data_IF_864786933631
#
_entry.id   IF_864786933631
#
_cell.length_a   1.000
_cell.length_b   1.000
_cell.length_c   1.000
_cell.angle_alpha   90.00
_cell.angle_beta   90.00
_cell.angle_gamma   90.00
#
_symmetry.space_group_name_H-M   'P 1'
#
loop_
_entity.id
_entity.type
_entity.pdbx_description
1 polymer ?
#
# COMPACT_ATOMS: atom_id res chain seq x y z
N UNK A 1 -21.96 9.72 -42.05
CA UNK A 1 -20.80 10.06 -41.75
C UNK A 1 -19.42 10.43 -42.80
N UNK A 2 -18.82 11.89 -42.49
CA UNK A 2 -18.04 12.00 -43.08
C UNK A 2 -16.57 11.31 -43.22
N UNK A 3 -16.29 10.34 -44.15
CA UNK A 3 -14.90 9.52 -43.96
C UNK A 3 -13.87 10.44 -43.58
N UNK A 4 -13.72 11.83 -43.86
CA UNK A 4 -12.59 12.77 -43.71
C UNK A 4 -12.37 13.62 -42.40
N UNK A 5 -11.79 12.38 -41.34
CA UNK A 5 -11.67 13.51 -39.54
C UNK A 5 -11.19 15.02 -40.01
N UNK A 6 -12.22 15.66 -39.82
CA UNK A 6 -11.57 17.29 -39.68
C UNK A 6 -12.14 17.61 -41.36
N UNK A 7 -12.72 17.13 -42.07
CA UNK A 7 -12.77 17.86 -43.47
C UNK A 7 -14.42 19.04 -43.71
N UNK A 8 -15.37 18.75 -42.43
CA UNK A 8 -16.00 20.23 -42.09
C UNK A 8 -15.31 20.84 -41.04
N UNK A 9 -14.00 20.89 -40.76
CA UNK A 9 -13.49 21.87 -39.73
C UNK A 9 -12.64 21.02 -38.25
N UNK A 10 -12.09 21.45 -37.85
CA UNK A 10 -11.72 20.85 -36.17
C UNK A 10 -12.39 21.82 -35.49
N UNK A 11 -13.41 20.72 -34.61
CA UNK A 11 -14.14 21.52 -32.90
C UNK A 11 -13.58 21.35 -32.36
N UNK A 12 -12.96 22.17 -31.81
CA UNK A 12 -12.07 21.95 -30.21
C UNK A 12 -13.28 22.20 -28.73
N UNK A 13 -13.43 21.66 -27.95
CA UNK A 13 -14.53 21.85 -26.81
C UNK A 13 -13.76 21.99 -25.96
N UNK A 14 -14.13 22.07 -24.38
CA UNK A 14 -14.14 22.27 -23.30
C UNK A 14 -15.03 21.62 -22.49
N UNK A 15 -15.07 20.52 -21.70
CA UNK A 15 -15.82 20.45 -20.96
C UNK A 15 -15.82 19.63 -19.52
N UNK A 16 -17.12 18.90 -18.92
CA UNK A 16 -16.71 18.18 -17.72
C UNK A 16 -17.79 17.26 -17.43
N UNK A 17 -16.85 16.44 -17.08
CA UNK A 17 -17.43 14.64 -16.98
C UNK A 17 -18.47 14.70 -15.91
N UNK A 18 -19.87 14.09 -16.40
CA UNK A 18 -20.74 14.06 -15.66
C UNK A 18 -21.24 12.70 -15.15
N UNK A 19 -20.85 11.64 -16.24
CA UNK A 19 -21.14 10.49 -15.92
C UNK A 19 -19.85 9.66 -16.19
N UNK A 20 -19.60 8.47 -15.63
CA UNK A 20 -18.96 7.61 -16.44
C UNK A 20 -19.11 6.08 -16.14
N UNK A 21 -20.34 5.57 -16.02
CA UNK A 21 -21.27 4.74 -15.97
C UNK A 21 -21.25 4.09 -17.27
N UNK A 22 -20.76 3.82 -18.49
CA UNK A 22 -20.20 3.79 -19.70
C UNK A 22 -21.42 2.25 -19.90
N UNK A 23 -21.97 1.89 -20.22
CA UNK A 23 -22.83 0.63 -20.04
C UNK A 23 -22.10 -0.75 -21.09
N UNK A 24 -21.31 0.11 -22.06
CA UNK A 24 -20.72 -0.89 -23.22
C UNK A 24 -19.19 -0.95 -22.00
N UNK A 25 -19.10 -0.44 -20.95
CA UNK A 25 -17.59 -0.58 -20.22
C UNK A 25 -16.07 -0.70 -21.27
N UNK A 26 -16.67 0.70 -22.47
CA UNK A 26 -15.57 0.72 -23.05
C UNK A 26 -14.78 2.50 -22.84
N UNK A 27 -15.08 3.06 -21.31
CA UNK A 27 -14.43 3.60 -21.12
C UNK A 27 -14.52 5.29 -21.09
N UNK A 28 -15.80 5.20 -21.86
CA UNK A 28 -16.15 6.47 -22.29
C UNK A 28 -17.42 7.22 -20.71
N UNK A 29 -17.37 8.91 -21.35
CA UNK A 29 -17.70 9.48 -20.10
C UNK A 29 -18.97 10.35 -21.19
N UNK A 30 -20.15 10.91 -20.49
CA UNK A 30 -20.89 12.09 -20.63
C UNK A 30 -19.89 12.91 -20.15
N UNK A 31 -20.29 14.02 -21.06
CA UNK A 31 -19.75 15.31 -21.08
C UNK A 31 -20.69 16.52 -21.45
N UNK A 32 -20.75 17.82 -20.20
CA UNK A 32 -20.76 18.48 -20.62
C UNK A 32 -20.03 19.47 -20.94
N UNK A 33 -20.17 20.23 -22.64
CA UNK A 33 -19.24 20.82 -23.25
C UNK A 33 -20.13 22.21 -22.88
N UNK A 34 -19.08 23.01 -22.05
CA UNK A 34 -18.98 25.08 -22.06
C UNK A 34 -19.13 25.50 -23.08
N UNK A 35 -20.25 26.29 -22.89
CA UNK A 35 -20.99 27.16 -24.19
C UNK A 35 -21.38 26.37 -25.18
N UNK A 36 -21.70 25.18 -24.89
CA UNK A 36 -23.05 24.54 -26.29
C UNK A 36 -23.98 24.01 -25.32
N UNK A 37 -23.75 23.36 -24.11
CA UNK A 37 -25.00 22.45 -23.65
C UNK A 37 -25.24 23.64 -22.38
N UNK A 38 -26.51 23.44 -22.04
CA UNK A 38 -26.51 24.46 -20.95
C UNK A 38 -26.69 23.58 -19.41
N UNK A 39 -26.20 24.54 -18.26
CA UNK A 39 -25.83 24.18 -17.10
C UNK A 39 -27.11 23.63 -16.42
N UNK A 40 -28.51 23.94 -16.61
CA UNK A 40 -29.53 23.23 -16.12
C UNK A 40 -29.88 21.67 -16.39
N UNK A 41 -29.64 21.04 -15.48
CA UNK A 41 -29.61 19.39 -15.47
C UNK A 41 -31.10 18.97 -15.20
N UNK A 42 -32.26 19.75 -15.23
CA UNK A 42 -34.31 19.15 -15.14
C UNK A 42 -33.94 18.53 -16.27
N UNK A 43 -35.39 18.36 -16.31
CA UNK A 43 -36.33 17.77 -17.86
C UNK A 43 -36.35 18.91 -18.42
N UNK A 44 -36.15 20.47 -18.16
CA UNK A 44 -36.63 21.21 -18.80
C UNK A 44 -35.33 21.87 -19.63
N UNK A 45 -34.44 21.12 -19.26
CA UNK A 45 -32.84 21.34 -19.77
C UNK A 45 -32.04 20.61 -20.29
N UNK A 46 -31.14 20.15 -19.53
CA UNK A 46 -30.28 18.80 -20.34
C UNK A 46 -29.65 17.93 -19.30
N UNK A 47 -30.65 17.08 -19.29
CA UNK A 47 -30.31 15.86 -18.35
C UNK A 47 -29.30 15.23 -18.39
N UNK A 48 -28.47 14.53 -17.27
CA UNK A 48 -27.45 14.03 -17.74
C UNK A 48 -27.52 12.55 -18.92
N UNK A 49 -28.51 12.14 -18.35
CA UNK A 49 -28.83 11.10 -19.76
C UNK A 49 -29.26 11.32 -21.08
N UNK A 50 -29.36 12.48 -21.13
CA UNK A 50 -29.30 12.72 -22.57
C UNK A 50 -28.18 13.33 -23.04
N UNK A 51 -27.23 13.99 -22.13
CA UNK A 51 -25.66 13.85 -22.80
C UNK A 51 -25.30 12.73 -23.54
N UNK A 52 -24.26 12.95 -24.48
CA UNK A 52 -23.68 11.99 -25.15
C UNK A 52 -22.61 11.18 -24.82
N UNK A 53 -22.22 9.78 -25.40
CA UNK A 53 -20.84 9.43 -24.83
C UNK A 53 -19.87 9.70 -25.32
N UNK A 54 -18.89 10.66 -25.12
CA UNK A 54 -17.51 10.67 -25.48
C UNK A 54 -16.49 9.54 -25.47
N UNK A 55 -15.88 9.07 -26.17
CA UNK A 55 -14.71 7.92 -26.16
C UNK A 55 -13.21 9.19 -25.62
N UNK A 56 -12.53 8.35 -24.96
CA UNK A 56 -11.31 8.76 -24.80
C UNK A 56 -10.17 8.55 -25.30
N UNK A 57 -9.32 9.54 -25.67
CA UNK A 57 -8.12 9.27 -26.42
C UNK A 57 -7.23 8.08 -25.19
N UNK A 58 -6.63 7.01 -25.92
CA UNK A 58 -5.32 6.31 -25.03
C UNK A 58 -4.00 6.91 -25.77
N UNK A 59 -3.27 6.82 -24.71
CA UNK A 59 -1.96 6.79 -24.83
C UNK A 59 -1.30 5.84 -25.56
N UNK A 60 -0.25 6.08 -26.67
CA UNK A 60 0.25 5.46 -26.86
C UNK A 60 0.69 4.13 -26.61
N UNK A 61 1.06 3.81 -25.53
CA UNK A 61 1.12 2.56 -24.35
C UNK A 61 -0.35 1.91 -24.22
N UNK A 62 -1.36 2.56 -24.33
CA UNK A 62 -2.62 1.45 -24.46
C UNK A 62 -3.16 0.76 -25.90
N UNK A 63 -2.86 -0.46 -25.99
CA UNK A 63 -2.98 -1.28 -27.44
C UNK A 63 -4.16 -2.09 -27.30
N UNK A 64 -4.56 -2.32 -28.70
CA UNK A 64 -5.96 -3.02 -28.45
C UNK A 64 -5.41 -4.39 -27.94
N UNK A 65 -6.20 -4.32 -27.09
CA UNK A 65 -6.22 -5.93 -25.85
C UNK A 65 -4.90 -6.12 -24.83
N UNK A 66 -4.05 -4.97 -25.26
CA UNK A 66 -3.05 -4.88 -23.87
C UNK A 66 -2.67 -3.59 -23.38
N UNK A 67 -2.20 -3.27 -22.12
CA UNK A 67 -1.89 -1.95 -21.41
C UNK A 67 -2.50 -1.46 -20.60
N UNK A 68 -2.67 -0.23 -20.62
CA UNK A 68 -3.65 0.14 -19.38
C UNK A 68 -5.32 0.29 -19.81
N UNK A 69 -5.91 -0.23 -18.74
CA UNK A 69 -7.52 -0.35 -18.44
C UNK A 69 -7.90 1.02 -18.82
N UNK A 70 -8.91 1.16 -19.77
CA UNK A 70 -9.89 2.43 -19.28
C UNK A 70 -11.00 2.36 -17.84
N UNK A 71 -10.42 3.35 -17.15
CA UNK A 71 -11.76 3.71 -16.04
C UNK A 71 -12.76 4.39 -16.18
N UNK A 72 -12.58 5.55 -17.41
CA UNK A 72 -13.04 6.53 -17.55
C UNK A 72 -12.85 7.93 -16.65
N UNK A 73 -13.04 8.95 -17.15
CA UNK A 73 -12.45 9.86 -15.96
C UNK A 73 -13.66 10.32 -15.06
N UNK A 74 -13.09 10.85 -13.81
CA UNK A 74 -13.98 10.90 -12.65
C UNK A 74 -14.95 11.74 -12.64
N UNK A 75 -16.02 11.94 -12.40
CA UNK A 75 -17.32 12.75 -12.65
C UNK A 75 -16.89 14.13 -11.72
N UNK A 76 -16.63 15.40 -12.68
CA UNK A 76 -16.23 16.15 -12.47
C UNK A 76 -14.55 16.79 -12.80
N UNK A 77 -14.23 16.21 -13.65
CA UNK A 77 -12.67 16.05 -14.19
C UNK A 77 -13.16 17.28 -15.31
N UNK A 78 -12.31 17.88 -15.29
CA UNK A 78 -12.39 19.28 -16.37
C UNK A 78 -11.38 18.30 -18.07
N UNK A 79 -12.66 18.32 -19.21
CA UNK A 79 -11.64 17.70 -20.00
C UNK A 79 -11.29 18.88 -21.42
N UNK A 80 -10.06 18.30 -21.91
CA UNK A 80 -10.35 18.76 -23.46
C UNK A 80 -10.68 18.45 -24.66
N UNK A 81 -11.72 18.26 -25.49
CA UNK A 81 -11.72 17.35 -26.57
C UNK A 81 -12.09 18.02 -27.83
N UNK A 82 -12.36 17.28 -28.79
CA UNK A 82 -12.33 16.92 -30.01
C UNK A 82 -13.82 16.70 -30.62
N UNK A 83 -14.86 17.34 -31.60
CA UNK A 83 -15.68 16.78 -32.40
C UNK A 83 -15.17 16.00 -33.63
N UNK A 84 -15.25 14.84 -33.76
CA UNK A 84 -15.40 14.10 -35.26
C UNK A 84 -16.68 14.55 -36.29
N UNK A 85 -17.79 15.31 -35.54
CA UNK A 85 -18.32 15.96 -36.79
C UNK A 85 -18.70 16.96 -36.50
N UNK A 86 -17.96 18.03 -36.31
CA UNK A 86 -17.48 19.48 -36.37
C UNK A 86 -18.91 20.06 -35.35
N UNK A 87 -19.69 21.20 -35.80
CA UNK A 87 -20.16 21.62 -34.57
C UNK A 87 -21.53 21.47 -34.36
N UNK A 88 -21.56 19.84 -34.61
CA UNK A 88 -23.40 19.15 -34.43
C UNK A 88 -22.83 18.50 -33.08
N UNK A 89 -21.52 17.74 -32.61
CA UNK A 89 -21.13 17.99 -31.21
C UNK A 89 -21.60 16.58 -30.74
N UNK A 90 -22.08 15.42 -32.09
CA UNK A 90 -22.68 13.75 -31.03
C UNK A 90 -21.49 13.16 -31.52
N UNK A 91 -20.37 13.65 -31.98
CA UNK A 91 -19.40 12.66 -31.98
C UNK A 91 -18.17 12.79 -31.45
N UNK A 92 -18.02 12.88 -29.76
CA UNK A 92 -17.39 13.51 -28.61
C UNK A 92 -16.14 12.59 -28.84
N UNK A 93 -14.71 13.11 -28.71
CA UNK A 93 -13.62 12.70 -28.72
C UNK A 93 -12.63 13.44 -27.48
N UNK A 94 -12.54 12.65 -26.21
CA UNK A 94 -11.76 13.46 -24.81
C UNK A 94 -10.03 13.38 -25.49
N UNK A 95 -9.20 14.31 -25.71
CA UNK A 95 -7.77 14.39 -25.95
C UNK A 95 -7.35 14.42 -24.30
N UNK A 96 -8.01 14.74 -23.49
CA UNK A 96 -6.90 14.61 -21.99
C UNK A 96 -7.79 15.80 -21.21
N UNK A 97 -7.60 15.52 -19.10
CA UNK A 97 -7.90 16.18 -18.43
C UNK A 97 -7.27 17.40 -18.53
N UNK A 98 -7.72 18.61 -17.97
CA UNK A 98 -7.26 19.87 -17.76
C UNK A 98 -6.95 19.61 -15.68
N UNK A 99 -6.21 20.22 -15.92
CA UNK A 99 -5.55 20.48 -13.89
C UNK A 99 -5.76 21.60 -13.37
N UNK A 100 -6.69 21.22 -12.66
CA UNK A 100 -7.49 22.25 -11.55
C UNK A 100 -6.39 23.43 -11.42
N UNK A 101 -6.94 24.57 -11.06
CA UNK A 101 -6.04 25.81 -10.28
C UNK A 101 -6.03 25.43 -8.77
N UNK A 102 -5.24 25.57 -8.14
CA UNK A 102 -5.11 25.52 -6.39
C UNK A 102 -5.87 27.06 -5.91
N UNK A 103 -7.34 26.91 -6.00
CA UNK A 103 -8.20 27.89 -5.27
C UNK A 103 -8.04 28.52 -4.02
N UNK A 104 -7.51 27.42 -2.54
CA UNK A 104 -7.57 27.69 -1.44
C UNK A 104 -6.15 27.18 -0.84
N UNK A 105 -5.45 27.39 0.52
CA UNK A 105 -4.41 26.88 0.80
C UNK A 105 -4.59 25.43 1.02
N UNK A 106 -3.43 24.64 1.12
CA UNK A 106 -3.58 23.07 1.36
C UNK A 106 -4.13 23.30 3.01
N UNK A 107 -5.21 22.14 3.28
CA UNK A 107 -5.82 21.86 5.01
C UNK A 107 -5.41 20.59 5.13
N UNK A 108 -4.14 20.33 5.82
CA UNK A 108 -3.81 18.69 6.39
C UNK A 108 -5.01 18.38 7.24
N UNK A 109 -5.42 18.94 7.86
CA UNK A 109 -6.66 18.65 8.82
C UNK A 109 -7.98 18.09 8.17
N UNK A 110 -8.78 17.97 6.60
CA UNK A 110 -9.73 17.62 6.12
C UNK A 110 -9.01 16.06 5.35
N UNK A 111 -7.78 15.69 5.38
CA UNK A 111 -7.55 14.51 4.92
C UNK A 111 -7.16 14.65 3.44
N UNK A 112 -6.88 13.48 2.83
CA UNK A 112 -5.90 13.46 2.17
C UNK A 112 -7.19 12.59 0.76
N UNK A 113 -6.96 13.02 -0.14
CA UNK A 113 -8.25 12.84 -1.15
C UNK A 113 -9.84 13.27 -1.39
N UNK A 114 -9.98 13.73 -0.07
CA UNK A 114 -10.61 14.17 0.12
C UNK A 114 -11.09 15.18 1.24
N UNK A 115 -10.88 16.81 0.60
CA UNK A 115 -10.36 17.83 1.57
C UNK A 115 -11.87 18.32 1.82
N UNK A 116 -13.08 18.21 1.95
CA UNK A 116 -14.36 18.45 2.23
C UNK A 116 -14.62 17.49 3.44
N UNK A 117 -13.71 16.37 3.58
CA UNK A 117 -13.77 15.27 4.30
C UNK A 117 -15.47 14.40 4.55
N UNK A 118 -15.79 14.48 3.41
CA UNK A 118 -17.35 13.98 2.87
C UNK A 118 -17.17 12.39 2.58
N UNK A 119 -15.26 12.34 2.70
CA UNK A 119 -15.18 10.65 2.15
C UNK A 119 -14.84 10.16 3.44
N UNK A 120 -15.92 8.62 3.98
CA UNK A 120 -15.77 8.33 4.84
C UNK A 120 -14.71 6.80 4.57
N UNK A 121 -14.02 6.77 5.33
CA UNK A 121 -12.44 5.38 4.64
C UNK A 121 -13.72 4.30 4.12
N UNK A 122 -14.69 4.17 4.53
CA UNK A 122 -15.48 2.64 4.06
C UNK A 122 -16.52 3.07 2.74
N UNK A 123 -16.48 4.43 2.38
CA UNK A 123 -17.37 4.96 1.72
C UNK A 123 -16.72 4.96 0.13
N UNK A 124 -17.24 4.91 -0.79
CA UNK A 124 -16.38 5.47 -1.82
C UNK A 124 -16.95 7.10 -2.20
N UNK A 125 -16.30 7.61 -3.07
CA UNK A 125 -16.62 9.12 -3.97
C UNK A 125 -17.93 9.04 -4.09
N UNK A 126 -18.54 10.12 -3.91
CA UNK A 126 -20.36 9.89 -4.43
C UNK A 126 -20.10 9.93 -5.70
N UNK A 127 -21.24 9.34 -6.71
CA UNK A 127 -21.39 9.12 -8.15
C UNK A 127 -22.55 9.31 -8.52
N UNK A 128 -22.99 10.07 -9.78
CA UNK A 128 -23.97 10.61 -9.96
C UNK A 128 -25.07 9.95 -9.72
N UNK A 129 -25.94 11.09 -9.13
CA UNK A 129 -27.65 10.57 -8.31
C UNK A 129 -26.93 10.74 -6.54
N UNK A 130 -25.93 10.97 -6.88
CA UNK A 130 -25.31 11.55 -4.97
C UNK A 130 -26.25 13.05 -4.82
N UNK A 131 -27.07 12.99 -4.20
CA UNK A 131 -27.51 14.38 -3.61
C UNK A 131 -26.48 15.36 -2.84
N UNK A 132 -24.92 14.93 -2.31
CA UNK A 132 -24.40 15.65 -1.59
C UNK A 132 -23.16 16.50 -2.50
N UNK A 133 -23.07 16.59 -3.98
CA UNK A 133 -22.56 17.15 -4.52
C UNK A 133 -20.43 16.81 -4.43
N UNK A 134 -20.59 15.99 -4.18
CA UNK A 134 -18.87 15.62 -4.08
C UNK A 134 -17.85 16.16 -5.53
N UNK A 135 -18.59 15.92 -6.21
CA UNK A 135 -18.13 16.58 -7.48
C UNK A 135 -18.37 18.33 -7.87
N UNK A 136 -18.31 19.16 -7.32
CA UNK A 136 -19.29 20.34 -7.63
C UNK A 136 -19.42 21.01 -9.16
N UNK A 137 -20.06 20.75 -9.75
CA UNK A 137 -20.60 21.35 -11.13
C UNK A 137 -20.09 22.69 -11.35
N UNK A 138 -20.01 23.64 -10.20
CA UNK A 138 -19.41 25.01 -10.30
C UNK A 138 -17.54 25.62 -10.23
N UNK A 139 -17.34 24.14 -9.07
CA UNK A 139 -15.81 24.82 -8.91
C UNK A 139 -14.89 23.72 -9.55
N UNK A 140 -15.23 23.46 -10.73
CA UNK A 140 -13.88 22.67 -12.02
C UNK A 140 -12.72 23.26 -11.07
N UNK A 141 -12.49 24.08 -11.54
CA UNK A 141 -11.13 24.46 -11.18
C UNK A 141 -10.29 24.19 -9.61
N UNK A 142 -10.75 23.52 -8.76
CA UNK A 142 -10.48 22.49 -7.70
C UNK A 142 -9.00 22.09 -8.07
N UNK A 143 -8.24 22.06 -7.75
CA UNK A 143 -6.93 21.33 -7.87
C UNK A 143 -7.31 19.91 -6.75
N UNK A 144 -6.71 19.03 -7.41
CA UNK A 144 -6.27 17.37 -7.43
C UNK A 144 -5.71 17.64 -5.58
N UNK A 145 -6.15 16.25 -4.60
CA UNK A 145 -4.82 16.66 -3.89
C UNK A 145 -3.50 15.80 -4.06
N UNK A 146 -4.01 14.97 -5.08
CA UNK A 146 -2.50 14.41 -5.61
C UNK A 146 -1.21 15.20 -6.07
N UNK A 147 -1.58 16.74 -7.07
CA UNK A 147 -1.00 17.52 -7.03
C UNK A 147 -0.41 18.46 -5.30
N UNK A 148 -1.11 18.52 -4.61
CA UNK A 148 -0.64 19.18 -3.71
C UNK A 148 0.11 18.11 -2.62
N UNK A 149 -0.23 17.00 -3.28
CA UNK A 149 0.75 16.16 -2.60
C UNK A 149 2.66 15.96 -3.32
N UNK A 150 2.44 16.00 -4.29
CA UNK A 150 3.68 16.64 -5.16
C UNK A 150 4.30 17.83 -5.03
N UNK A 151 3.55 18.49 -4.01
CA UNK A 151 4.37 19.94 -3.87
C UNK A 151 4.83 19.83 -2.39
N UNK A 152 3.83 18.55 -1.42
CA UNK A 152 4.47 19.10 0.05
C UNK A 152 3.33 20.09 0.49
N UNK A 153 2.25 20.18 -0.11
CA UNK A 153 1.51 21.28 0.43
C UNK A 153 0.23 20.71 1.32
N UNK A 154 0.30 19.21 1.22
CA UNK A 154 -0.78 18.57 1.97
C UNK A 154 0.23 17.96 2.48
N UNK A 155 0.43 17.53 4.10
CA UNK A 155 1.05 16.81 4.55
C UNK A 155 -0.33 15.70 5.73
N UNK A 156 -0.47 14.85 5.24
CA UNK A 156 -1.19 14.01 5.83
C UNK A 156 -0.44 12.90 6.65
N UNK A 157 -1.01 12.88 8.07
CA UNK A 157 -0.35 12.12 9.21
C UNK A 157 -0.56 10.36 8.60
N UNK A 158 -0.83 10.04 7.80
CA UNK A 158 -1.22 8.95 7.25
C UNK A 158 -0.28 8.21 6.12
N UNK A 159 0.27 9.16 5.48
CA UNK A 159 1.23 8.89 4.57
C UNK A 159 2.50 9.00 5.00
N UNK A 160 2.90 9.77 6.32
CA UNK A 160 4.48 10.44 7.39
C UNK A 160 3.95 9.81 8.28
N UNK A 161 3.19 9.32 8.73
CA UNK A 161 3.02 9.04 10.26
C UNK A 161 3.32 7.46 10.12
N UNK A 162 4.82 6.68 10.67
CA UNK A 162 5.47 5.36 10.84
C UNK A 162 4.68 5.29 12.11
N UNK A 163 3.69 4.69 12.91
CA UNK A 163 3.89 4.18 14.35
C UNK A 163 4.48 3.64 14.72
N UNK A 164 5.16 3.92 15.54
CA UNK A 164 6.29 3.45 16.42
C UNK A 164 6.05 1.45 16.85
N UNK A 165 6.19 0.88 16.89
CA UNK A 165 5.71 -0.38 17.01
C UNK A 165 5.97 -0.18 18.93
N UNK A 166 4.93 -0.47 19.64
CA UNK A 166 5.39 -0.86 21.00
C UNK A 166 5.94 -1.64 21.56
N UNK A 167 7.52 -1.39 21.51
CA UNK A 167 9.03 -2.16 21.96
C UNK A 167 9.09 -1.83 23.26
N UNK A 168 8.45 -2.01 24.49
CA UNK A 168 8.62 -1.78 25.30
C UNK A 168 9.66 -3.42 25.88
N UNK A 169 9.64 -4.37 25.26
CA UNK A 169 10.53 -5.25 25.49
C UNK A 169 11.66 -5.24 24.51
N UNK A 170 11.84 -4.43 23.29
CA UNK A 170 13.14 -5.00 22.80
C UNK A 170 13.80 -3.43 22.27
N UNK A 171 14.50 -3.04 22.72
CA UNK A 171 15.52 -1.83 22.28
C UNK A 171 16.40 -2.03 21.38
N UNK A 172 16.18 -2.92 20.27
CA UNK A 172 16.97 -2.97 19.23
C UNK A 172 15.98 -2.99 18.19
N UNK A 173 14.98 -2.72 18.09
CA UNK A 173 13.78 -2.55 16.78
C UNK A 173 13.19 -1.06 16.80
N UNK A 174 14.04 -0.23 16.21
CA UNK A 174 13.24 1.15 15.66
C UNK A 174 12.73 1.09 14.19
N UNK A 175 11.74 1.91 14.20
CA UNK A 175 10.83 2.18 12.70
C UNK A 175 11.63 3.07 12.50
N UNK A 176 12.19 3.29 11.22
CA UNK A 176 12.58 3.58 10.15
C UNK A 176 11.58 5.21 9.89
N UNK A 177 12.25 6.29 10.27
CA UNK A 177 11.27 7.72 9.96
C UNK A 177 11.60 7.60 8.44
N UNK A 178 9.72 8.09 7.82
CA UNK A 178 9.92 8.45 6.35
C UNK A 178 11.09 9.36 6.18
N UNK A 179 11.80 9.99 4.82
CA UNK A 179 12.28 10.95 4.76
C UNK A 179 11.37 11.80 3.65
N UNK A 180 10.18 11.30 3.39
CA UNK A 180 9.00 12.42 2.49
C UNK A 180 9.74 13.86 3.05
N UNK A 181 9.93 14.51 2.13
CA UNK A 181 10.18 15.83 1.90
C UNK A 181 10.18 16.76 0.60
N UNK A 182 8.81 16.07 -0.64
CA UNK A 182 8.56 16.92 -1.76
C UNK A 182 8.69 17.84 -1.69
N UNK A 183 9.55 18.10 -3.55
CA UNK A 183 9.77 19.53 -3.67
C UNK A 183 9.33 19.37 -5.14
N UNK A 184 8.35 20.02 -5.57
CA UNK A 184 7.95 20.48 -6.88
C UNK A 184 9.10 20.94 -7.96
N UNK A 185 9.26 20.13 -8.90
CA UNK A 185 7.97 19.37 -9.23
C UNK A 185 8.52 18.09 -9.14
N UNK A 186 9.50 17.11 -8.54
CA UNK A 186 10.08 16.18 -8.82
C UNK A 186 9.35 14.92 -8.28
N UNK A 187 8.39 14.99 -7.25
CA UNK A 187 7.14 14.18 -7.17
C UNK A 187 6.62 13.47 -7.61
N UNK A 188 6.53 12.51 -8.35
CA UNK A 188 5.39 12.18 -9.35
C UNK A 188 4.81 10.89 -8.18
N UNK A 189 2.88 11.66 -8.42
CA UNK A 189 2.12 10.97 -7.55
C UNK A 189 1.19 10.25 -8.37
N UNK A 190 0.90 9.07 -7.84
CA UNK A 190 -0.67 8.58 -8.39
C UNK A 190 -1.12 7.78 -7.65
N UNK A 191 -2.70 8.38 -7.42
CA UNK A 191 -4.16 8.21 -6.47
C UNK A 191 -5.46 7.83 -7.12
N UNK A 192 -5.06 6.45 -6.25
CA UNK A 192 -6.38 5.97 -6.41
C UNK A 192 -8.15 6.77 -5.86
N UNK A 193 -9.35 6.94 -6.90
CA UNK A 193 -10.05 7.10 -5.97
C UNK A 193 -10.36 6.42 -4.60
N UNK A 194 -9.83 5.49 -4.01
CA UNK A 194 -9.91 5.17 -2.54
C UNK A 194 -8.83 5.41 -1.91
N UNK A 195 -7.79 6.07 -2.53
CA UNK A 195 -7.09 6.58 -1.41
C UNK A 195 -5.90 5.42 -1.52
N UNK A 196 -5.46 4.86 -2.22
CA UNK A 196 -4.23 4.05 -2.50
C UNK A 196 -2.62 5.20 -3.48
N UNK A 197 -2.00 5.06 -3.21
CA UNK A 197 -0.89 5.88 -3.68
C UNK A 197 0.25 5.25 -3.74
N UNK A 198 0.78 5.43 -5.29
CA UNK A 198 2.19 5.53 -5.49
C UNK A 198 2.89 6.82 -6.05
N UNK A 199 3.83 6.68 -5.10
CA UNK A 199 4.87 7.77 -5.37
C UNK A 199 6.28 7.54 -5.93
N UNK A 200 7.09 8.38 -7.03
CA UNK A 200 8.42 8.15 -7.19
C UNK A 200 8.76 9.67 -7.15
N UNK A 201 9.56 9.78 -6.27
CA UNK A 201 10.15 11.11 -5.63
C UNK A 201 11.05 11.30 -5.88
N UNK A 202 12.09 11.74 -6.66
CA UNK A 202 13.32 12.20 -7.25
C UNK A 202 13.92 13.70 -6.95
N UNK A 203 13.26 14.44 -5.67
CA UNK A 203 13.65 15.25 -4.75
C UNK A 203 15.01 15.19 -4.29
N UNK A 204 15.97 15.88 -4.71
CA UNK A 204 16.96 15.86 -4.35
C UNK A 204 17.54 15.79 -2.37
N UNK A 205 18.42 14.77 -2.33
CA UNK A 205 18.81 13.92 -1.36
C UNK A 205 17.53 14.06 -0.23
N UNK A 206 16.07 13.39 -1.17
CA UNK A 206 15.09 13.00 -0.67
C UNK A 206 14.20 11.89 -1.42
N UNK A 207 15.50 11.24 -2.31
CA UNK A 207 14.65 10.78 -3.10
C UNK A 207 13.82 8.84 -2.99
N UNK A 208 12.63 8.91 -3.05
CA UNK A 208 11.67 7.91 -2.53
C UNK A 208 10.63 7.21 -3.71
N UNK A 209 11.29 5.95 -3.78
CA UNK A 209 9.60 5.10 -3.72
C UNK A 209 8.72 4.77 -2.84
N UNK A 210 7.61 5.16 -3.15
CA UNK A 210 6.35 4.57 -1.89
C UNK A 210 5.68 4.10 -2.85
N UNK A 211 4.75 3.13 -2.18
CA UNK A 211 3.71 2.51 -2.38
C UNK A 211 2.49 2.36 -1.15
N UNK A 212 1.56 2.64 -1.11
CA UNK A 212 0.86 2.86 0.15
C UNK A 212 -0.72 2.50 -0.44
N UNK A 213 -0.93 1.62 0.82
CA UNK A 213 -2.23 1.30 0.82
C UNK A 213 -3.45 1.57 1.52
N UNK A 214 -4.54 2.85 1.51
CA UNK A 214 -5.05 3.24 2.24
C UNK A 214 -5.57 3.14 3.68
N UNK A 215 -5.56 1.59 3.77
CA UNK A 215 -5.36 1.27 5.43
C UNK A 215 -4.21 1.19 6.20
N UNK A 216 -3.15 1.93 5.60
CA UNK A 216 -1.72 1.87 6.04
C UNK A 216 -0.85 0.88 5.97
N UNK A 217 -1.00 -0.12 5.39
CA UNK A 217 0.01 -0.93 4.63
C UNK A 217 0.84 -0.41 3.42
N UNK A 218 2.30 -0.45 3.94
CA UNK A 218 2.61 0.36 2.41
C UNK A 218 4.57 -0.29 2.51
N UNK A 219 5.48 -0.19 1.23
CA UNK A 219 6.22 -0.15 0.54
C UNK A 219 7.14 0.96 0.88
N UNK A 220 7.95 1.50 0.96
CA UNK A 220 8.30 2.65 0.72
C UNK A 220 10.86 2.40 0.96
N UNK A 221 11.17 3.13 -0.23
CA UNK A 221 12.42 2.78 -0.21
C UNK A 221 12.98 4.28 -0.38
N UNK A 222 14.16 4.57 0.75
CA UNK A 222 14.65 5.35 1.25
C UNK A 222 15.76 6.05 -0.06
N UNK A 223 16.37 7.37 0.18
CA UNK A 223 17.60 7.58 -0.29
C UNK A 223 18.95 7.15 -0.35
N UNK A 224 19.17 6.61 0.63
CA UNK A 224 20.26 5.49 0.73
C UNK A 224 19.98 3.97 0.76
N UNK A 225 18.85 3.70 0.51
CA UNK A 225 18.28 2.41 -0.10
C UNK A 225 17.58 1.30 1.24
N UNK A 226 17.40 2.40 2.24
CA UNK A 226 17.00 1.31 3.29
C UNK A 226 15.31 0.92 2.56
N UNK A 227 14.97 -0.25 2.60
CA UNK A 227 13.65 -0.46 1.90
C UNK A 227 12.98 -0.91 3.25
N UNK A 228 11.68 -0.09 3.27
CA UNK A 228 10.80 -0.40 4.65
C UNK A 228 9.10 -0.99 4.31
N UNK A 229 9.52 -2.20 4.95
CA UNK A 229 7.62 -2.81 4.87
C UNK A 229 7.01 -2.92 5.82
N UNK A 230 5.80 -2.07 5.59
CA UNK A 230 4.64 -2.17 7.05
C UNK A 230 3.27 -2.85 6.44
N UNK A 231 3.04 -4.04 7.24
CA UNK A 231 1.89 -4.88 7.36
C UNK A 231 0.91 -4.04 8.16
N UNK A 232 -0.45 -3.98 7.87
CA UNK A 232 -1.18 -3.62 9.43
C UNK A 232 -2.11 -4.76 9.87
N UNK A 233 -2.17 -6.01 8.72
CA UNK A 233 -2.70 -7.11 8.92
C UNK A 233 -1.93 -8.01 9.00
N UNK A 234 -2.63 -8.78 8.75
CA UNK A 234 -1.81 -10.44 8.10
C UNK A 234 -1.20 -10.10 7.21
N UNK A 235 0.79 -10.75 7.54
CA UNK A 235 0.83 -10.95 6.06
C UNK A 235 1.12 -12.60 5.95
N UNK A 236 0.89 -12.71 4.19
CA UNK A 236 1.40 -14.02 4.19
C UNK A 236 2.51 -14.38 3.26
N UNK A 237 3.53 -14.63 3.38
CA UNK A 237 4.60 -15.08 2.19
C UNK A 237 4.77 -16.46 2.12
N UNK A 238 4.42 -17.19 0.49
CA UNK A 238 4.02 -18.29 0.41
C UNK A 238 4.83 -18.58 -1.00
N UNK A 239 6.13 -19.22 -0.83
CA UNK A 239 7.24 -19.52 -1.53
C UNK A 239 6.94 -21.20 -2.14
N UNK A 240 6.42 -21.76 -3.66
CA UNK A 240 6.16 -22.61 -3.87
C UNK A 240 7.39 -23.37 -4.48
N UNK A 241 8.75 -22.67 -4.62
CA UNK A 241 10.09 -23.66 -4.78
C UNK A 241 10.94 -23.11 -3.43
N UNK A 242 12.05 -22.60 -4.08
CA UNK A 242 13.13 -22.56 -2.75
C UNK A 242 13.26 -21.67 -2.69
N UNK A 243 13.58 -20.97 -0.85
CA UNK A 243 13.85 -19.26 -0.62
C UNK A 243 15.23 -19.75 -0.04
N UNK A 244 16.11 -18.41 -0.45
CA UNK A 244 17.12 -18.45 -0.12
C UNK A 244 17.57 -17.11 0.44
N UNK A 245 17.61 -16.80 1.70
CA UNK A 245 17.46 -15.45 2.68
C UNK A 245 19.09 -15.11 2.85
N UNK A 246 20.23 -14.62 2.51
CA UNK A 246 21.58 -13.79 2.56
C UNK A 246 20.82 -12.39 3.36
N UNK A 247 21.62 -12.68 4.78
CA UNK A 247 21.62 -11.43 5.77
C UNK A 247 23.39 -10.99 5.50
N UNK A 248 24.18 -9.70 5.14
CA UNK A 248 25.63 -9.80 5.39
C UNK A 248 25.32 -9.23 6.42
N UNK A 249 24.70 -8.15 6.98
CA UNK A 249 24.90 -7.57 8.19
C UNK A 249 23.83 -8.68 9.26
N UNK A 250 23.36 -8.17 10.54
CA UNK A 250 22.91 -8.40 11.68
C UNK A 250 21.35 -8.74 11.49
N UNK A 251 20.67 -9.38 11.51
CA UNK A 251 19.52 -10.02 11.85
C UNK A 251 18.67 -10.47 13.00
N UNK A 252 17.36 -9.27 13.53
CA UNK A 252 17.06 -9.04 14.22
C UNK A 252 15.89 -9.25 14.26
N UNK A 253 14.90 -10.87 14.68
CA UNK A 253 13.77 -10.63 15.02
C UNK A 253 12.83 -10.56 16.14
N UNK A 254 11.72 -9.96 16.46
CA UNK A 254 10.84 -9.63 17.42
C UNK A 254 9.79 -10.34 17.22
N UNK A 255 9.17 -11.46 17.99
CA UNK A 255 7.61 -11.92 18.18
C UNK A 255 7.35 -11.57 19.31
N UNK A 256 5.82 -10.69 19.54
CA UNK A 256 5.31 -10.39 20.48
C UNK A 256 4.25 -11.64 21.33
N UNK A 257 4.05 -12.39 20.37
CA UNK A 257 3.04 -13.76 20.39
C UNK A 257 3.85 -14.77 19.75
N UNK A 258 3.13 -15.84 19.85
CA UNK A 258 3.60 -17.42 19.44
C UNK A 258 4.15 -17.40 18.15
N UNK A 259 5.63 -18.50 18.36
CA UNK A 259 6.36 -18.50 17.10
C UNK A 259 5.82 -20.11 17.10
N UNK A 260 5.75 -20.92 15.81
CA UNK A 260 6.05 -21.79 15.23
C UNK A 260 6.87 -22.36 14.34
N UNK A 261 7.85 -23.00 14.27
CA UNK A 261 8.45 -23.52 13.33
C UNK A 261 8.25 -25.19 12.45
N UNK A 262 8.07 -25.40 11.63
CA UNK A 262 8.23 -27.01 11.23
C UNK A 262 8.81 -27.42 10.27
N UNK A 263 9.42 -28.28 10.04
CA UNK A 263 10.44 -28.72 9.34
C UNK A 263 10.23 -30.02 9.55
N UNK A 264 9.80 -30.66 7.57
CA UNK A 264 9.64 -32.15 7.45
C UNK A 264 10.84 -32.81 7.01
N UNK A 265 11.70 -32.02 6.55
CA UNK A 265 13.16 -32.92 6.13
C UNK A 265 13.96 -32.57 7.53
N UNK A 266 15.24 -32.44 6.96
CA UNK A 266 16.40 -32.18 8.23
C UNK A 266 16.24 -30.53 8.68
N UNK A 267 17.00 -30.32 9.46
CA UNK A 267 16.85 -29.04 9.82
C UNK A 267 18.43 -28.93 10.23
N UNK A 268 19.37 -27.86 10.10
CA UNK A 268 20.62 -27.52 10.51
C UNK A 268 20.93 -26.55 11.26
N UNK A 269 21.33 -26.14 11.89
CA UNK A 269 21.91 -24.85 12.82
C UNK A 269 23.22 -24.70 12.86
N UNK A 270 23.88 -23.77 12.27
CA UNK A 270 25.22 -23.39 13.05
C UNK A 270 25.77 -22.08 13.04
N UNK A 271 25.90 -22.56 14.95
CA UNK A 271 26.64 -20.84 15.26
C UNK A 271 28.46 -20.79 15.49
N UNK A 272 28.84 -20.13 14.94
CA UNK A 272 30.51 -19.88 14.65
C UNK A 272 30.95 -18.89 15.90
N UNK A 273 30.45 -18.61 16.66
CA UNK A 273 30.15 -17.75 17.87
C UNK A 273 29.54 -18.84 19.06
N UNK A 274 29.14 -17.80 20.29
CA UNK A 274 27.79 -18.49 21.42
C UNK A 274 26.84 -18.23 20.65
N UNK A 275 25.81 -19.51 21.28
CA UNK A 275 24.62 -19.14 20.82
C UNK A 275 23.66 -19.33 22.58
N UNK A 276 23.22 -18.61 23.07
CA UNK A 276 22.60 -18.30 24.15
C UNK A 276 20.74 -18.89 23.85
N UNK A 277 20.50 -19.18 24.85
CA UNK A 277 18.57 -19.88 24.91
C UNK A 277 18.24 -19.33 26.30
N UNK A 278 17.21 -18.65 25.92
CA UNK A 278 16.42 -18.15 27.63
C UNK A 278 15.20 -18.67 27.22
N UNK A 279 14.83 -19.58 28.36
CA UNK A 279 13.13 -19.92 28.44
C UNK A 279 12.92 -19.33 29.87
N UNK A 280 11.93 -18.73 30.23
CA UNK A 280 11.47 -18.52 31.25
C UNK A 280 10.29 -20.16 31.85
N UNK A 281 9.99 -20.77 31.06
CA UNK A 281 9.13 -21.84 31.50
C UNK A 281 10.23 -23.32 31.03
N UNK A 282 9.33 -24.59 30.77
CA UNK A 282 9.97 -25.74 30.63
C UNK A 282 10.63 -25.24 29.34
N UNK A 283 11.86 -26.04 28.52
CA UNK A 283 12.25 -26.37 27.61
C UNK A 283 11.94 -28.06 27.51
N UNK A 284 11.41 -28.72 26.46
CA UNK A 284 11.87 -30.38 25.90
C UNK A 284 12.12 -30.31 24.53
N UNK A 285 13.02 -31.42 25.11
CA UNK A 285 13.94 -32.13 23.60
C UNK A 285 13.16 -33.10 23.27
N UNK A 286 12.47 -33.85 22.39
CA UNK A 286 11.96 -34.85 22.51
C UNK A 286 12.83 -35.76 21.23
N UNK A 287 13.53 -36.48 21.26
CA UNK A 287 14.27 -37.08 20.03
C UNK A 287 14.64 -38.59 20.21
N UNK A 288 13.75 -38.99 19.31
CA UNK A 288 13.51 -40.37 19.37
C UNK A 288 14.72 -41.84 19.06
N UNK A 289 15.97 -41.09 18.77
CA UNK A 289 17.36 -41.54 18.42
C UNK A 289 18.04 -41.22 19.08
N UNK A 290 17.60 -40.17 20.31
CA UNK A 290 18.29 -39.73 21.18
C UNK A 290 19.31 -38.47 20.47
N UNK A 291 19.87 -37.84 21.69
CA UNK A 291 20.62 -36.51 21.72
C UNK A 291 21.59 -36.71 22.10
N UNK A 292 23.02 -36.52 21.40
CA UNK A 292 24.47 -36.51 21.63
C UNK A 292 24.91 -35.04 21.99
N UNK A 293 25.41 -34.83 22.85
CA UNK A 293 26.32 -33.63 23.48
C UNK A 293 27.62 -33.92 23.56
N UNK A 294 28.65 -33.20 23.26
CA UNK A 294 30.10 -32.79 22.95
C UNK A 294 30.57 -31.94 23.36
N UNK A 295 31.11 -31.50 24.68
CA UNK A 295 30.73 -30.54 25.84
C UNK A 295 30.86 -31.51 27.01
N UNK A 296 31.39 -29.79 28.14
CA UNK A 296 30.87 -30.18 29.49
C UNK A 296 29.05 -29.54 29.56
N UNK A 297 28.29 -30.36 30.22
CA UNK A 297 26.93 -29.93 31.00
C UNK A 297 27.11 -29.72 31.79
N UNK A 298 26.99 -28.05 32.76
CA UNK A 298 26.99 -27.47 33.88
C UNK A 298 25.68 -27.46 34.26
N UNK A 299 24.84 -28.05 35.20
CA UNK A 299 23.60 -28.17 35.64
C UNK A 299 23.88 -27.19 36.71
N UNK A 300 23.34 -25.77 36.95
CA UNK A 300 23.83 -25.22 38.05
C UNK A 300 22.28 -25.08 39.22
N UNK A 301 21.62 -25.01 40.32
CA UNK A 301 20.46 -25.36 40.59
C UNK A 301 20.16 -26.36 40.59
N UNK A 302 19.99 -27.08 39.92
CA UNK A 302 19.44 -28.05 39.04
C UNK A 302 19.84 -29.61 39.27
N UNK A 303 20.00 -31.03 38.90
CA UNK A 303 19.94 -32.00 38.74
C UNK A 303 20.00 -32.56 37.34
N UNK A 304 20.16 -33.80 37.18
CA UNK A 304 20.38 -34.63 35.81
C UNK A 304 19.49 -35.80 36.12
N UNK A 305 18.15 -36.24 35.96
CA UNK A 305 17.40 -37.55 35.96
C UNK A 305 17.70 -38.34 35.07
N UNK A 306 18.00 -39.73 35.41
CA UNK A 306 17.90 -41.18 34.29
C UNK A 306 17.21 -41.99 34.98
N UNK A 307 15.96 -41.95 34.23
CA UNK A 307 15.11 -42.92 34.65
C UNK A 307 14.20 -43.56 36.16
N UNK A 308 14.07 -41.72 36.85
CA UNK A 308 13.86 -41.82 37.82
C UNK A 308 15.33 -41.78 38.97
N UNK A 309 16.39 -42.17 38.36
CA UNK A 309 17.75 -41.84 39.44
C UNK A 309 18.26 -40.41 38.99
N UNK A 310 18.73 -39.78 40.12
CA UNK A 310 19.49 -38.37 40.50
C UNK A 310 20.25 -39.08 40.33
N UNK A 311 21.12 -38.58 39.39
CA UNK A 311 23.13 -38.28 39.45
C UNK A 311 23.30 -37.56 40.56
N UNK A 312 23.04 -36.69 41.17
CA UNK A 312 23.09 -35.96 42.73
C UNK A 312 23.09 -36.66 43.43
N UNK A 313 21.99 -37.05 44.07
CA UNK A 313 21.80 -37.98 45.14
C UNK A 313 21.47 -39.50 45.04
N UNK A 314 22.09 -40.02 44.07
CA UNK A 314 22.36 -41.27 44.00
C UNK A 314 22.99 -42.20 44.98
N UNK A 315 21.93 -43.39 45.78
CA UNK A 315 23.56 -43.83 46.49
C UNK A 315 23.11 -45.21 45.91
N UNK A 316 24.70 -45.65 46.49
CA UNK A 316 24.85 -47.65 46.05
C UNK A 316 25.01 -48.68 47.04
N UNK A 317 24.58 -49.39 47.17
CA UNK A 317 24.73 -50.52 48.49
C UNK A 317 26.17 -51.09 48.18
N UNK A 318 27.24 -50.86 49.16
CA UNK A 318 28.67 -51.23 49.51
C UNK A 318 28.54 -52.51 49.47
N UNK A 319 29.52 -53.34 49.27
CA UNK A 319 29.93 -54.86 49.37
C UNK A 319 29.53 -55.46 51.00
N UNK A 320 29.37 -55.01 51.71
CA UNK A 320 28.60 -55.62 52.86
C UNK A 320 26.91 -55.02 52.94
N UNK A 321 26.46 -54.36 51.93
CA UNK A 321 25.05 -54.47 52.35
C UNK A 321 24.56 -53.11 52.68
N UNK A 322 25.87 -52.31 53.31
CA UNK A 322 25.48 -50.32 53.89
C UNK A 322 25.48 -49.67 52.69
N UNK A 323 24.49 -48.72 52.94
CA UNK A 323 24.35 -47.43 51.54
C UNK A 323 26.36 -46.61 52.28
N UNK A 324 26.32 -46.43 50.58
CA UNK A 324 27.57 -45.51 50.42
C UNK A 324 27.32 -44.16 50.25
N UNK A 325 28.05 -43.34 50.90
CA UNK A 325 27.69 -41.70 50.28
C UNK A 325 27.31 -41.13 49.21
N UNK A 326 26.04 -39.99 49.12
CA UNK A 326 26.65 -39.82 47.73
C UNK A 326 27.28 -39.38 47.42
N UNK A 327 27.69 -39.11 45.53
CA UNK A 327 28.44 -38.80 44.95
C UNK A 327 28.91 -37.29 45.62
N UNK A 328 30.06 -36.99 45.69
CA UNK A 328 30.98 -35.66 46.03
C UNK A 328 31.16 -34.61 45.25
#
# INVERSE_FOLDING_TARGET
>A
MNPFFGADGLFMWQGVVEDRQDPLKAGRVRVRVIGLHTDDTSDSGLPIDSLKWAQVLQSGAAMNGVGESLSGFVEGTWVLGISRDGRLCQDLVIIGSLAGKPNASPNSVKGFGDHNKTYDINKRPKRRGDASEHYPKKAYLNEADVNRLARNEKIDKTIVAIKKANLDKCALFSEPVTPYAAVYPYNVVNESESGHITEIDDTPNAERLHSYHRMGTFEEVHPNGTKVTKVVKDNYEITLGSDYVHIHGNCSVVIDGNSNIITNGNSTQITKGNSTQITNGNTTIDATSGTEHKGTINVINGDVIADGISVKHHTHIGNLGAPVSEPS
#
